data_IF_513416917840
#
_entry.id   IF_513416917840
#
_cell.length_a   1.000
_cell.length_b   1.000
_cell.length_c   1.000
_cell.angle_alpha   90.00
_cell.angle_beta   90.00
_cell.angle_gamma   90.00
#
_symmetry.space_group_name_H-M   'P 1'
#
loop_
_entity.id
_entity.type
_entity.pdbx_description
1 polymer ?
#
# COMPACT_ATOMS: atom_id res chain seq x y z
N UNK A 1 -9.81 -1.82 -2.29
CA UNK A 1 -8.44 -2.53 -2.50
C UNK A 1 -7.77 -1.63 -1.60
N UNK A 2 -6.08 -2.06 -1.06
CA UNK A 2 -5.66 -1.50 0.18
C UNK A 2 -3.98 -2.17 -0.77
N UNK A 3 -3.05 -1.00 -0.78
CA UNK A 3 -1.51 -1.29 -1.57
C UNK A 3 -1.28 -0.78 -0.43
N UNK A 4 0.16 -1.59 -0.07
CA UNK A 4 1.28 -1.27 0.75
C UNK A 4 2.22 -1.47 0.09
N UNK A 5 3.14 -0.35 -0.24
CA UNK A 5 4.45 -0.25 -1.34
C UNK A 5 5.81 0.59 -0.74
N UNK A 6 6.52 -0.62 -0.81
CA UNK A 6 8.09 0.09 -0.67
C UNK A 6 8.62 1.25 -1.28
N UNK A 7 9.20 2.39 -1.27
CA UNK A 7 9.58 3.24 -2.12
C UNK A 7 10.78 2.86 -2.79
N UNK A 8 11.70 1.85 -2.40
CA UNK A 8 12.85 1.22 -2.30
C UNK A 8 12.78 -0.69 -3.05
N UNK A 9 11.74 -0.67 -3.74
CA UNK A 9 11.14 -2.12 -3.72
C UNK A 9 11.62 -2.10 -5.42
N UNK A 10 13.08 -3.12 -5.84
CA UNK A 10 13.18 -3.63 -7.12
C UNK A 10 12.66 -4.40 -7.64
N UNK A 11 11.91 -5.43 -6.87
CA UNK A 11 11.17 -6.58 -7.09
C UNK A 11 9.97 -6.50 -7.92
N UNK A 12 9.31 -5.41 -6.97
CA UNK A 12 7.52 -4.95 -7.68
C UNK A 12 7.62 -2.89 -7.80
N UNK A 13 8.33 -2.63 -8.49
CA UNK A 13 8.54 -1.16 -8.67
C UNK A 13 7.40 -0.33 -7.82
N UNK A 14 7.39 1.04 -7.19
CA UNK A 14 6.16 1.96 -6.43
C UNK A 14 5.61 2.47 -8.41
N UNK A 15 5.99 2.32 -9.35
CA UNK A 15 4.91 2.58 -10.68
C UNK A 15 3.75 1.67 -10.45
N UNK A 16 4.30 0.09 -10.75
CA UNK A 16 3.10 -0.87 -10.83
C UNK A 16 2.30 -0.52 -9.94
N UNK A 17 2.07 0.14 -8.63
CA UNK A 17 1.47 0.08 -7.61
C UNK A 17 0.71 1.64 -7.65
N UNK A 18 1.52 2.58 -8.58
CA UNK A 18 0.75 3.82 -9.04
C UNK A 18 -0.61 3.77 -10.24
N UNK A 19 0.03 2.73 -11.32
CA UNK A 19 -0.36 2.51 -12.05
C UNK A 19 -2.17 2.07 -12.12
N UNK A 20 -1.88 0.78 -11.57
CA UNK A 20 -3.24 -0.06 -10.40
C UNK A 20 -3.89 0.67 -9.92
N UNK A 21 -3.62 1.94 -8.60
CA UNK A 21 -3.97 2.65 -8.22
C UNK A 21 -4.48 3.70 -9.45
N UNK A 22 -3.87 4.25 -9.63
CA UNK A 22 -4.84 5.08 -10.79
C UNK A 22 -5.73 4.54 -11.97
N UNK A 23 -5.21 3.38 -11.85
CA UNK A 23 -6.55 2.75 -12.90
C UNK A 23 -8.10 2.18 -12.25
N UNK A 24 -7.56 1.74 -10.85
CA UNK A 24 -8.90 1.55 -9.99
C UNK A 24 -9.68 3.12 -9.57
N UNK A 25 -8.75 4.13 -9.71
CA UNK A 25 -9.32 5.66 -9.39
C UNK A 25 -10.54 5.90 -10.63
N UNK A 26 -9.75 5.85 -12.16
CA UNK A 26 -10.52 6.13 -13.20
C UNK A 26 -11.76 5.06 -13.16
N UNK A 27 -11.29 4.12 -12.77
CA UNK A 27 -12.89 3.17 -12.77
C UNK A 27 -14.24 3.23 -11.44
N UNK A 28 -13.67 4.53 -10.79
CA UNK A 28 -14.88 5.25 -9.59
C UNK A 28 -14.77 3.97 -8.48
N UNK A 29 -13.02 4.07 -8.07
CA UNK A 29 -12.79 2.71 -6.70
C UNK A 29 -12.24 3.74 -5.87
N UNK A 30 -11.98 3.71 -4.75
CA UNK A 30 -11.23 4.58 -3.99
C UNK A 30 -10.16 3.44 -2.99
N UNK A 31 -9.13 3.17 -3.68
CA UNK A 31 -7.93 2.06 -3.28
C UNK A 31 -7.23 2.51 -1.80
N UNK A 32 -7.11 2.17 -1.14
CA UNK A 32 -6.12 2.48 -0.37
C UNK A 32 -4.85 2.69 -0.70
N UNK A 33 -3.91 3.34 -0.69
CA UNK A 33 -2.12 3.65 -0.93
C UNK A 33 -1.17 4.11 -0.01
N UNK A 34 -0.56 3.26 0.68
CA UNK A 34 0.56 3.78 1.58
C UNK A 34 1.88 3.55 1.05
N UNK A 35 2.84 4.42 0.85
CA UNK A 35 4.08 4.59 0.35
C UNK A 35 5.01 4.10 1.55
N UNK A 36 6.30 3.49 1.74
CA UNK A 36 6.99 3.51 2.65
C UNK A 36 8.31 3.99 2.04
N UNK A 37 8.90 5.11 1.76
CA UNK A 37 9.55 5.82 1.09
C UNK A 37 11.48 5.27 1.08
N UNK A 38 11.49 4.55 2.36
CA UNK A 38 12.96 4.31 2.76
C UNK A 38 12.47 2.73 2.80
N UNK A 39 11.32 1.67 2.80
CA UNK A 39 11.06 0.52 2.60
C UNK A 39 11.45 0.01 0.78
N UNK A 40 11.94 -1.52 1.19
CA UNK A 40 12.16 -2.38 -0.14
C UNK A 40 10.64 -3.29 -0.58
N UNK A 41 11.13 -4.11 -0.81
CA UNK A 41 10.97 -5.53 -0.77
C UNK A 41 9.97 -6.36 0.45
N UNK A 42 8.95 -5.90 0.75
CA UNK A 42 8.48 -5.83 2.62
C UNK A 42 8.84 -4.99 3.49
N UNK A 43 8.68 -5.07 4.57
CA UNK A 43 8.83 -3.80 5.41
C UNK A 43 9.63 -4.64 6.68
N UNK A 44 11.13 -3.49 6.39
CA UNK A 44 12.01 -3.88 7.80
C UNK A 44 11.56 -3.38 9.09
N UNK A 45 11.54 -2.13 9.14
CA UNK A 45 11.64 -0.73 10.27
C UNK A 45 9.67 -1.43 10.83
N UNK A 46 10.23 -2.28 11.99
CA UNK A 46 8.78 -2.75 13.16
C UNK A 46 7.90 -1.27 13.05
N UNK A 47 8.27 -0.20 13.05
CA UNK A 47 7.48 1.05 12.90
C UNK A 47 6.42 1.04 11.33
N UNK A 48 6.71 0.87 10.54
CA UNK A 48 6.11 0.32 9.56
C UNK A 48 5.41 -0.62 9.20
N UNK A 49 6.10 -1.88 9.54
CA UNK A 49 5.33 -2.92 9.95
C UNK A 49 4.02 -3.05 10.59
N UNK A 50 3.76 -2.08 12.17
CA UNK A 50 2.69 -1.91 12.73
C UNK A 50 1.83 -1.08 12.04
N UNK A 51 2.47 -0.19 11.57
CA UNK A 51 1.53 1.26 10.80
C UNK A 51 0.56 0.38 9.54
N UNK A 52 1.14 -0.64 8.89
CA UNK A 52 0.88 -1.50 7.50
C UNK A 52 -0.70 -2.24 8.24
N UNK A 53 -0.24 -2.74 9.36
CA UNK A 53 -1.26 -4.07 9.71
C UNK A 53 -2.18 -3.41 10.71
N UNK A 54 -2.37 -2.46 11.20
CA UNK A 54 -3.11 -1.03 11.77
C UNK A 54 -4.01 -0.81 10.67
N UNK A 55 -3.27 0.26 9.73
CA UNK A 55 -4.25 0.50 8.67
C UNK A 55 -4.92 -0.82 7.78
N UNK A 56 -4.34 -1.97 7.91
CA UNK A 56 -5.06 -2.73 7.03
C UNK A 56 -6.21 -3.45 7.83
N UNK A 57 -6.04 -3.51 9.03
CA UNK A 57 -6.96 -4.10 10.43
C UNK A 57 -8.68 -3.13 9.84
N UNK A 58 -8.04 -1.83 9.88
CA UNK A 58 -8.57 -0.73 9.73
C UNK A 58 -9.48 0.01 8.50
N UNK A 59 -8.86 -0.75 7.39
CA UNK A 59 -9.61 -1.33 6.12
C UNK A 59 -10.91 -2.31 6.34
N UNK A 60 -10.19 -3.25 6.94
CA UNK A 60 -11.35 -4.61 7.01
C UNK A 60 -12.80 -3.78 7.89
N UNK A 61 -12.28 -3.89 8.64
CA UNK A 61 -13.16 -3.08 9.69
C UNK A 61 -14.43 -1.85 9.39
N UNK A 62 -13.80 -1.50 7.92
CA UNK A 62 -14.85 -0.57 7.75
C UNK A 62 -15.67 -1.51 6.35
N UNK A 63 -15.33 -2.38 6.13
CA UNK A 63 -15.86 -2.91 4.93
C UNK A 63 -17.04 -4.37 5.60
N UNK A 64 -17.19 -4.10 6.89
CA UNK A 64 -18.19 -5.07 8.07
C UNK A 64 -19.18 -4.00 8.19
#
# INVERSE_FOLDING_TARGET
MAFFQGGKDSVVVPEQTRSMAEALRANGQQPLVRLYPEEGHGFRKAVNHADMLSRLAAFYSRCC
#
